data_IF_600922703842
#
_entry.id   IF_600922703842
#
_cell.length_a   1.000
_cell.length_b   1.000
_cell.length_c   1.000
_cell.angle_alpha   90.00
_cell.angle_beta   90.00
_cell.angle_gamma   90.00
#
_symmetry.space_group_name_H-M   'P 1'
#
loop_
_entity.id
_entity.type
_entity.pdbx_description
1 polymer ?
#
# COMPACT_ATOMS: atom_id res chain seq x y z
N UNK A 1 7.78 -14.59 -6.05
CA UNK A 1 7.50 -14.13 -4.72
C UNK A 1 6.94 -12.74 -4.84
N UNK A 2 5.83 -12.59 -4.06
CA UNK A 2 5.20 -11.44 -3.81
C UNK A 2 5.00 -11.02 -2.63
N UNK A 3 5.42 -9.31 -2.44
CA UNK A 3 5.89 -9.03 -1.37
C UNK A 3 4.69 -8.06 -0.71
N UNK A 4 3.87 -8.29 0.27
CA UNK A 4 2.79 -7.07 0.38
C UNK A 4 3.33 -6.22 1.59
N UNK A 5 3.31 -5.48 1.99
CA UNK A 5 3.14 -4.38 3.32
C UNK A 5 1.64 -3.67 2.93
N UNK A 6 1.08 -3.56 4.55
CA UNK A 6 -0.18 -3.37 4.41
C UNK A 6 -0.37 -1.48 5.11
N UNK A 7 0.80 -1.23 5.74
CA UNK A 7 0.91 -0.18 6.20
C UNK A 7 0.23 1.28 5.13
N UNK A 8 0.60 1.20 4.12
CA UNK A 8 0.58 2.36 3.05
C UNK A 8 -1.43 2.34 2.32
N UNK A 9 -1.49 0.64 2.17
CA UNK A 9 -2.80 1.10 1.51
C UNK A 9 -3.60 1.21 2.88
N UNK A 10 -3.96 1.12 4.20
CA UNK A 10 -4.73 1.48 5.14
C UNK A 10 -4.60 2.48 6.08
N UNK A 11 -3.46 3.45 5.11
CA UNK A 11 -3.09 4.28 6.31
C UNK A 11 -2.48 4.02 7.70
N UNK A 12 -2.66 2.71 7.95
CA UNK A 12 -1.76 2.19 9.31
C UNK A 12 -0.40 1.68 9.35
N UNK A 13 0.32 3.00 9.23
CA UNK A 13 1.72 2.94 9.22
C UNK A 13 2.52 1.89 10.41
N UNK A 14 1.88 2.64 11.70
CA UNK A 14 2.51 1.68 13.08
C UNK A 14 2.35 0.84 13.46
N UNK A 15 1.09 -0.23 12.61
CA UNK A 15 0.90 -1.72 13.38
C UNK A 15 1.94 -2.93 12.74
N UNK A 16 2.79 -2.03 11.76
CA UNK A 16 3.73 -3.09 11.52
C UNK A 16 3.52 -4.37 10.63
N UNK A 17 2.05 -4.39 9.86
CA UNK A 17 2.21 -5.57 9.45
C UNK A 17 2.43 -5.80 8.05
N UNK A 18 2.91 -6.79 7.46
CA UNK A 18 3.16 -7.27 5.99
C UNK A 18 3.04 -9.27 5.87
N UNK A 19 2.92 -8.89 4.64
CA UNK A 19 2.83 -10.60 4.28
C UNK A 19 3.77 -10.85 2.88
N UNK A 20 3.85 -12.35 2.51
CA UNK A 20 5.11 -13.26 1.24
C UNK A 20 4.16 -13.77 1.13
N UNK A 21 3.54 -13.79 -0.26
CA UNK A 21 3.29 -15.18 -1.17
C UNK A 21 4.26 -15.72 -2.15
N UNK A 22 4.67 -17.04 -2.03
CA UNK A 22 5.55 -17.72 -2.57
C UNK A 22 5.30 -18.92 -3.20
N UNK A 23 6.04 -19.75 -3.72
CA UNK A 23 5.54 -21.43 -4.08
C UNK A 23 5.51 -22.20 -2.31
N UNK A 24 5.36 -23.02 -2.27
CA UNK A 24 5.31 -23.59 -0.84
C UNK A 24 6.73 -23.66 -0.49
N UNK A 25 7.53 -24.49 -1.31
CA UNK A 25 9.35 -24.86 -0.60
C UNK A 25 9.71 -23.73 -0.61
N UNK A 26 9.64 -22.30 -0.77
CA UNK A 26 10.12 -20.56 -0.52
C UNK A 26 9.40 -20.53 0.61
N UNK A 27 8.46 -20.77 0.72
CA UNK A 27 7.28 -19.92 1.52
C UNK A 27 8.01 -20.98 3.34
N UNK A 28 7.79 -21.80 3.20
CA UNK A 28 8.13 -22.86 3.76
C UNK A 28 10.00 -22.68 4.65
N UNK A 29 10.76 -22.74 3.96
CA UNK A 29 12.01 -21.64 3.94
C UNK A 29 11.78 -20.57 4.91
N UNK A 30 11.50 -19.60 4.17
CA UNK A 30 11.14 -18.55 4.72
C UNK A 30 10.75 -18.23 6.39
N UNK A 31 9.98 -18.79 6.51
CA UNK A 31 8.90 -19.14 7.45
C UNK A 31 10.08 -19.85 8.47
N UNK A 32 11.18 -21.08 8.16
CA UNK A 32 11.48 -21.40 9.44
C UNK A 32 12.78 -20.28 9.63
N UNK A 33 13.27 -18.99 8.91
CA UNK A 33 14.05 -18.08 8.90
C UNK A 33 13.14 -16.89 10.03
N UNK A 34 12.11 -17.03 10.00
CA UNK A 34 11.40 -15.67 11.11
C UNK A 34 11.01 -15.91 12.28
N UNK A 35 11.16 -15.01 13.40
CA UNK A 35 10.59 -15.27 14.88
C UNK A 35 9.62 -16.23 14.55
N UNK A 36 9.26 -16.60 16.09
CA UNK A 36 8.14 -17.05 16.33
C UNK A 36 7.18 -16.14 16.55
N UNK A 37 7.28 -14.87 17.48
CA UNK A 37 6.40 -13.89 17.52
C UNK A 37 6.83 -12.69 16.41
N UNK A 38 6.72 -13.00 15.61
CA UNK A 38 6.54 -11.53 14.44
C UNK A 38 5.35 -10.91 13.74
N UNK A 39 4.37 -11.37 14.84
CA UNK A 39 2.90 -10.58 14.50
C UNK A 39 2.46 -10.44 15.94
N UNK A 40 2.23 -9.28 16.45
CA UNK A 40 1.65 -8.72 17.52
C UNK A 40 0.34 -8.35 16.97
N UNK A 41 -0.47 -8.41 18.89
CA UNK A 41 -1.96 -9.05 18.61
C UNK A 41 -2.96 -8.12 18.27
N UNK A 42 -2.51 -6.78 17.85
CA UNK A 42 -3.32 -5.63 17.20
C UNK A 42 -2.92 -5.76 15.86
N UNK A 43 -1.51 -6.29 15.24
CA UNK A 43 -1.88 -6.50 13.57
C UNK A 43 -2.83 -7.74 13.53
N UNK A 44 -3.15 -8.59 14.31
CA UNK A 44 -4.12 -9.88 14.23
C UNK A 44 -5.63 -9.38 13.99
N UNK A 45 -6.02 -8.58 14.94
CA UNK A 45 -6.98 -7.92 15.55
C UNK A 45 -7.29 -7.19 14.01
N UNK A 46 -6.94 -6.20 13.35
CA UNK A 46 -6.49 -5.60 11.87
C UNK A 46 -7.21 -6.19 10.79
N UNK A 47 -6.25 -7.53 10.55
CA UNK A 47 -6.72 -8.28 9.63
C UNK A 47 -8.02 -9.20 9.98
N UNK A 48 -8.57 -9.12 11.01
CA UNK A 48 -10.10 -9.86 11.05
C UNK A 48 -10.99 -8.99 10.72
N UNK A 49 -10.96 -7.44 11.13
CA UNK A 49 -11.45 -6.61 10.91
C UNK A 49 -11.99 -6.43 9.47
N UNK A 50 -10.77 -6.64 8.26
CA UNK A 50 -10.87 -6.73 7.14
C UNK A 50 -12.21 -7.20 6.39
N UNK A 51 -12.61 -8.43 6.91
CA UNK A 51 -13.56 -9.36 6.81
C UNK A 51 -14.74 -8.53 6.71
N UNK A 52 -15.13 -7.58 7.86
CA UNK A 52 -16.23 -6.44 7.83
C UNK A 52 -16.34 -5.64 7.12
N UNK A 53 -14.75 -5.06 6.94
CA UNK A 53 -14.86 -3.51 6.23
C UNK A 53 -14.27 -3.26 4.88
N UNK A 54 -14.79 -5.06 4.49
CA UNK A 54 -13.45 -4.88 3.31
C UNK A 54 -14.04 -4.02 1.75
N UNK A 55 -15.41 -3.55 2.24
CA UNK A 55 -16.40 -2.97 1.01
C UNK A 55 -15.76 -1.39 1.36
N UNK A 56 -15.52 -0.92 2.29
CA UNK A 56 -14.59 0.47 2.87
C UNK A 56 -13.40 0.66 1.97
N UNK A 57 -12.50 -0.62 2.53
CA UNK A 57 -11.37 -0.32 1.70
C UNK A 57 -10.94 -0.34 0.70
N UNK A 58 -11.68 -1.05 -0.27
CA UNK A 58 -11.94 -0.80 -1.88
C UNK A 58 -12.49 0.28 -2.46
N UNK A 59 -13.41 0.76 -1.65
CA UNK A 59 -13.85 2.34 -1.73
C UNK A 59 -12.75 3.50 -1.74
N UNK A 60 -12.05 3.11 -0.17
CA UNK A 60 -10.72 3.99 -0.08
C UNK A 60 -9.67 4.26 -1.15
N UNK A 61 -9.72 2.72 -1.77
CA UNK A 61 -8.09 2.89 -2.95
C UNK A 61 -9.13 2.85 -4.17
N UNK A 62 -10.23 3.25 -4.60
CA UNK A 62 -10.73 3.59 -5.64
C UNK A 62 -10.48 5.32 -5.40
N UNK A 63 -11.16 5.63 -4.37
CA UNK A 63 -10.54 7.29 -4.19
C UNK A 63 -9.56 7.57 -4.17
N UNK A 64 -8.64 7.19 -3.71
CA UNK A 64 -7.07 7.81 -3.85
C UNK A 64 -6.75 7.29 -5.81
N UNK A 65 -6.90 6.63 -5.93
CA UNK A 65 -6.99 6.21 -7.61
C UNK A 65 -7.17 7.44 -7.98
N UNK A 66 -8.83 8.21 -7.76
CA UNK A 66 -9.30 9.38 -8.58
C UNK A 66 -8.68 10.10 -7.98
N UNK A 67 -8.77 10.70 -6.61
CA UNK A 67 -7.99 11.87 -6.29
C UNK A 67 -6.47 11.99 -7.04
N UNK A 68 -5.68 11.01 -7.13
CA UNK A 68 -4.47 11.18 -7.55
C UNK A 68 -4.15 11.32 -9.19
N UNK A 69 -5.34 11.33 -10.10
CA UNK A 69 -5.31 10.76 -11.21
C UNK A 69 -6.30 12.70 -11.77
N UNK A 70 -7.15 13.08 -10.42
CA UNK A 70 -7.45 14.72 -10.78
C UNK A 70 -6.19 15.56 -10.42
N UNK A 71 -5.91 15.34 -9.30
CA UNK A 71 -4.18 16.22 -8.73
C UNK A 71 -2.91 16.00 -10.09
N UNK A 72 -2.76 14.74 -10.91
CA UNK A 72 -1.96 14.69 -11.69
C UNK A 72 -2.87 15.91 -12.96
N UNK A 73 -4.22 15.93 -13.36
CA UNK A 73 -4.53 16.99 -14.59
C UNK A 73 -4.24 18.27 -13.98
N UNK A 74 -4.79 18.62 -12.34
CA UNK A 74 -4.40 19.96 -12.28
C UNK A 74 -2.90 20.22 -12.30
N UNK A 75 -1.86 19.52 -11.96
CA UNK A 75 -0.89 19.88 -11.56
C UNK A 75 -0.08 20.00 -13.34
N UNK A 76 -0.59 18.76 -14.02
CA UNK A 76 -0.35 19.47 -15.49
C UNK A 76 -0.74 21.07 -16.07
N UNK A 77 -1.34 21.25 -15.55
CA UNK A 77 -2.01 22.37 -15.85
C UNK A 77 -1.55 23.32 -15.95
N UNK A 78 -0.74 23.36 -15.17
CA UNK A 78 0.38 24.67 -14.32
C UNK A 78 1.62 24.70 -15.45
N UNK A 79 1.97 25.82 -15.85
CA UNK A 79 2.89 26.40 -16.61
C UNK A 79 4.71 25.73 -15.84
N UNK A 80 5.67 25.32 -16.37
CA UNK A 80 6.61 24.61 -16.29
C UNK A 80 7.00 23.59 -15.60
N UNK A 81 5.13 23.07 -14.81
CA UNK A 81 5.46 21.97 -14.11
C UNK A 81 5.74 20.41 -15.26
N UNK A 82 6.28 19.68 -14.73
CA UNK A 82 6.48 18.42 -15.24
C UNK A 82 6.15 17.01 -14.56
N UNK A 83 4.58 16.38 -14.58
CA UNK A 83 4.23 15.84 -13.61
C UNK A 83 4.40 14.36 -14.38
N UNK A 84 5.51 13.53 -13.65
CA UNK A 84 5.33 12.02 -14.28
C UNK A 84 4.25 11.12 -13.59
N UNK A 85 4.11 9.96 -14.53
CA UNK A 85 2.69 9.14 -14.49
C UNK A 85 3.44 8.10 -13.16
N UNK A 86 2.59 8.10 -12.09
CA UNK A 86 2.94 6.77 -11.00
C UNK A 86 1.83 5.71 -10.57
N UNK A 87 1.81 4.99 -10.58
CA UNK A 87 0.84 3.83 -10.25
C UNK A 87 1.01 3.66 -8.53
N UNK A 88 1.82 4.83 -7.59
CA UNK A 88 1.05 4.83 -5.90
C UNK A 88 0.36 5.66 -6.03
N UNK A 89 0.45 5.83 -4.37
CA UNK A 89 -0.44 6.80 -4.02
C UNK A 89 0.30 8.10 -3.84
N UNK A 90 1.03 8.58 -4.73
CA UNK A 90 1.81 10.12 -4.67
C UNK A 90 1.99 9.99 -6.32
N UNK A 91 2.18 11.53 -6.15
CA UNK A 91 2.86 12.29 -7.77
C UNK A 91 4.49 12.61 -7.44
N UNK A 92 5.33 11.96 -8.25
CA UNK A 92 6.68 13.21 -8.81
C UNK A 92 6.45 14.11 -9.67
N UNK A 93 7.41 15.03 -9.26
CA UNK A 93 7.10 16.38 -10.20
C UNK A 93 8.10 17.34 -10.12
N UNK A 94 8.70 17.43 -11.48
CA UNK A 94 9.68 18.76 -11.15
C UNK A 94 9.39 19.66 -11.72
N UNK A 95 9.46 21.05 -10.95
CA UNK A 95 9.42 22.17 -10.56
C UNK A 95 10.25 23.22 -11.64
N UNK A 96 10.05 23.87 -12.09
CA UNK A 96 10.33 24.91 -13.23
C UNK A 96 11.93 25.46 -12.81
N UNK A 97 12.97 25.17 -13.70
CA UNK A 97 14.27 25.48 -13.41
C UNK A 97 14.53 27.15 -13.84
#
# INVERSE_FOLDING_TARGET
IVLRSLGKNFGLHGIRFGYLVANPSLAGRIRSMLPKWNLNSFDEHVVFMLKEHGTEYQQSLHQVRRDRKDMSGQLSSLPGLTVYPSQGNFRFVRLPV
#
